data_IF_079140458916
#
_entry.id   IF_079140458916
#
_cell.length_a   1.000
_cell.length_b   1.000
_cell.length_c   1.000
_cell.angle_alpha   90.00
_cell.angle_beta   90.00
_cell.angle_gamma   90.00
#
_symmetry.space_group_name_H-M   'P 1'
#
loop_
_entity.id
_entity.type
_entity.pdbx_description
1 polymer ?
#
# COMPACT_ATOMS: atom_id res chain seq x y z
N UNK A 1 7.50 16.04 -13.29
CA UNK A 1 7.79 15.52 -11.55
C UNK A 1 8.14 17.05 -10.67
N UNK A 2 7.14 16.80 -9.48
CA UNK A 2 6.74 17.87 -8.69
C UNK A 2 7.93 18.28 -8.00
N UNK A 3 8.53 19.46 -7.44
CA UNK A 3 9.94 19.59 -6.63
C UNK A 3 9.16 18.98 -5.67
N UNK A 4 10.42 18.48 -4.82
CA UNK A 4 10.03 17.94 -3.02
C UNK A 4 9.59 18.83 -1.83
N UNK A 5 9.55 20.57 -2.98
CA UNK A 5 9.14 21.08 -2.26
C UNK A 5 7.21 21.08 -2.05
N UNK A 6 7.16 21.29 -3.53
CA UNK A 6 5.27 21.33 -3.42
C UNK A 6 5.21 19.66 -2.66
N UNK A 7 5.96 18.73 -2.56
CA UNK A 7 4.79 17.34 -2.11
C UNK A 7 4.61 17.74 -0.32
N UNK A 8 5.72 18.20 -0.15
CA UNK A 8 5.53 18.92 1.33
C UNK A 8 4.85 19.71 1.97
N UNK A 9 5.37 20.85 1.43
CA UNK A 9 5.02 22.31 1.16
C UNK A 9 4.25 23.09 0.09
N UNK A 10 2.64 23.60 -0.06
CA UNK A 10 2.84 24.79 -1.04
C UNK A 10 3.69 25.70 -1.37
N UNK A 11 4.36 25.92 -2.82
CA UNK A 11 5.13 27.53 -3.01
C UNK A 11 4.11 28.43 -3.05
N UNK A 12 4.04 29.36 -2.28
CA UNK A 12 3.85 30.91 -2.69
C UNK A 12 4.85 31.79 -2.11
N UNK A 13 5.11 33.39 -2.43
CA UNK A 13 5.77 34.48 -2.11
C UNK A 13 5.58 34.71 -0.63
N UNK A 14 6.05 34.21 0.52
CA UNK A 14 5.80 34.57 1.59
C UNK A 14 6.56 33.45 2.83
N UNK A 15 6.73 33.67 4.49
CA UNK A 15 6.98 33.12 5.28
C UNK A 15 6.53 32.14 6.13
N UNK A 16 4.90 31.94 5.48
CA UNK A 16 4.03 31.03 6.26
C UNK A 16 4.22 29.76 5.30
N UNK A 17 4.45 28.55 6.03
CA UNK A 17 4.09 27.20 5.24
C UNK A 17 3.02 27.11 5.12
N UNK A 18 2.80 26.28 3.80
CA UNK A 18 1.22 25.65 3.13
C UNK A 18 0.95 24.72 3.38
N UNK A 19 0.00 23.88 3.22
CA UNK A 19 0.12 22.39 2.97
C UNK A 19 0.49 21.98 1.60
N UNK A 20 1.13 20.78 1.49
CA UNK A 20 1.21 19.71 0.19
C UNK A 20 0.92 18.97 -0.76
N UNK A 21 1.00 18.32 -1.19
CA UNK A 21 0.34 17.55 -2.05
C UNK A 21 0.12 16.35 -1.19
N UNK A 22 0.78 15.91 -0.25
CA UNK A 22 0.83 15.34 0.68
C UNK A 22 -0.78 15.41 1.80
N UNK A 23 -0.86 16.66 2.24
CA UNK A 23 -1.67 17.26 3.10
C UNK A 23 -2.78 17.56 2.10
N UNK A 24 -2.92 18.25 0.73
CA UNK A 24 -4.17 18.26 0.09
C UNK A 24 -4.87 16.73 -0.18
N UNK A 25 -3.98 15.69 -0.12
CA UNK A 25 -4.45 14.23 -0.12
C UNK A 25 -5.26 13.26 0.84
N UNK A 26 -5.00 14.40 1.93
CA UNK A 26 -5.89 13.88 3.10
C UNK A 26 -7.59 13.63 2.99
N UNK A 27 -7.93 12.27 3.21
CA UNK A 27 -8.81 12.06 2.98
C UNK A 27 -9.30 11.22 2.01
N UNK A 28 -8.21 11.51 1.02
CA UNK A 28 -8.27 11.02 -0.47
C UNK A 28 -7.24 10.02 -0.71
N UNK A 29 -7.28 10.10 -1.98
CA UNK A 29 -5.67 9.03 -2.38
C UNK A 29 -4.64 9.94 -3.02
N UNK A 30 -3.45 9.31 -2.67
CA UNK A 30 -1.92 9.92 -3.20
C UNK A 30 -1.61 8.66 -3.73
N UNK A 31 -1.75 9.49 -5.75
CA UNK A 31 -1.28 8.33 -6.46
C UNK A 31 0.04 8.80 -7.09
N UNK A 32 0.98 7.80 -6.85
CA UNK A 32 2.53 7.85 -7.57
C UNK A 32 2.91 6.74 -8.67
N UNK A 33 2.39 7.48 -10.10
CA UNK A 33 3.26 6.45 -11.30
C UNK A 33 4.77 6.62 -11.00
N UNK A 34 5.59 5.54 -11.64
CA UNK A 34 6.69 5.28 -11.66
C UNK A 34 7.47 5.87 -10.63
N UNK A 35 7.28 4.87 -9.17
CA UNK A 35 7.60 5.48 -8.03
C UNK A 35 9.17 4.97 -8.25
N UNK A 36 10.35 4.25 -8.62
CA UNK A 36 11.78 4.34 -8.81
C UNK A 36 12.19 5.50 -9.67
N UNK A 37 11.41 6.36 -10.00
CA UNK A 37 12.04 7.47 -10.81
C UNK A 37 11.55 9.07 -9.74
N UNK A 38 11.35 8.02 -8.97
CA UNK A 38 11.17 9.58 -7.54
C UNK A 38 12.14 9.86 -7.07
N UNK A 39 13.14 11.08 -6.82
CA UNK A 39 14.40 11.16 -5.52
C UNK A 39 13.87 10.10 -4.28
N UNK A 40 14.87 9.75 -4.24
CA UNK A 40 15.16 8.91 -2.68
C UNK A 40 14.48 9.86 -1.31
N UNK A 41 15.01 11.17 -1.33
CA UNK A 41 14.56 11.86 -0.06
C UNK A 41 12.71 11.94 -0.42
N UNK A 42 12.41 11.85 -1.42
CA UNK A 42 10.66 12.55 -1.95
C UNK A 42 9.99 11.17 -0.92
N UNK A 43 10.50 10.16 -1.55
CA UNK A 43 10.14 8.79 -0.84
C UNK A 43 10.43 8.55 0.40
N UNK A 44 11.50 9.00 0.84
CA UNK A 44 11.53 8.87 2.34
C UNK A 44 10.78 9.53 3.40
N UNK A 45 9.93 10.86 2.84
CA UNK A 45 9.52 11.56 3.23
C UNK A 45 7.79 11.40 3.74
N UNK A 46 8.13 10.20 2.77
CA UNK A 46 6.39 9.74 2.88
C UNK A 46 6.27 8.55 4.32
N UNK A 47 7.47 8.24 4.66
CA UNK A 47 7.32 7.41 5.88
C UNK A 47 6.43 7.54 7.20
N UNK A 48 6.65 8.61 7.45
CA UNK A 48 6.20 9.64 8.71
C UNK A 48 4.51 9.64 8.49
N UNK A 49 3.98 10.60 7.14
CA UNK A 49 2.60 10.82 6.84
C UNK A 49 1.95 8.84 7.38
N UNK A 50 2.66 8.23 6.28
CA UNK A 50 2.43 6.81 6.07
C UNK A 50 1.61 6.24 7.71
N UNK A 51 2.37 6.97 8.88
CA UNK A 51 2.47 5.91 10.21
C UNK A 51 1.64 7.40 10.99
N UNK A 52 1.80 8.65 10.78
CA UNK A 52 1.09 9.40 11.84
C UNK A 52 -0.37 10.27 11.09
N UNK A 53 -0.41 9.79 9.74
CA UNK A 53 -1.57 10.34 9.26
C UNK A 53 -1.23 12.12 9.70
N UNK A 54 -0.01 12.70 9.42
CA UNK A 54 0.41 14.00 9.66
C UNK A 54 2.07 14.54 9.18
N UNK A 55 2.32 15.74 9.31
CA UNK A 55 3.01 16.00 8.82
C UNK A 55 3.46 17.37 9.41
N UNK A 56 4.46 17.54 9.62
CA UNK A 56 5.19 18.18 10.56
C UNK A 56 6.53 19.40 9.79
N UNK A 57 5.86 20.62 9.39
CA UNK A 57 6.49 21.85 8.91
C UNK A 57 7.19 22.30 9.70
N UNK A 58 8.31 22.83 9.42
CA UNK A 58 9.37 23.19 10.16
C UNK A 58 10.25 24.02 9.51
N UNK A 59 9.87 25.74 9.45
CA UNK A 59 11.10 26.70 8.53
C UNK A 59 11.21 27.97 9.61
N UNK A 60 12.20 28.24 9.78
CA UNK A 60 12.97 29.83 9.76
C UNK A 60 11.73 30.49 11.24
N UNK A 61 12.04 29.90 12.07
CA UNK A 61 11.20 29.80 13.83
C UNK A 61 9.68 29.57 13.53
N UNK A 62 9.37 29.08 13.17
CA UNK A 62 7.81 28.42 12.95
C UNK A 62 7.30 26.79 12.52
N UNK A 63 7.02 26.26 13.48
CA UNK A 63 6.28 24.98 12.91
C UNK A 63 4.80 24.76 12.63
N UNK A 64 4.63 24.10 11.54
CA UNK A 64 3.18 23.42 11.67
C UNK A 64 2.99 22.71 11.46
N UNK A 65 1.76 22.03 11.85
CA UNK A 65 1.21 20.62 11.47
C UNK A 65 0.31 20.24 10.54
N UNK A 66 0.30 19.51 9.66
CA UNK A 66 -0.94 19.44 8.43
C UNK A 66 -1.18 17.76 8.62
N UNK A 67 -2.76 17.80 8.63
CA UNK A 67 -2.84 16.43 8.36
C UNK A 67 -2.78 15.82 7.14
N UNK A 68 -2.83 14.44 7.22
CA UNK A 68 -1.94 13.32 6.20
C UNK A 68 -2.72 12.52 6.24
N UNK A 69 -3.75 11.85 6.48
CA UNK A 69 -4.51 10.71 6.05
C UNK A 69 -4.63 9.82 4.95
N UNK A 70 -4.04 10.08 4.01
CA UNK A 70 -4.00 9.78 2.38
C UNK A 70 -3.87 8.37 2.43
N UNK A 71 -5.27 7.35 1.01
CA UNK A 71 -4.37 6.09 0.64
C UNK A 71 -3.07 6.35 -0.62
N UNK A 72 -2.26 5.41 0.06
CA UNK A 72 -1.36 5.87 -1.09
C UNK A 72 -1.34 4.71 -1.98
N UNK A 73 -1.60 4.93 -3.24
CA UNK A 73 -1.41 3.99 -4.38
C UNK A 73 -0.02 4.30 -5.21
N UNK A 74 0.76 3.47 -5.66
CA UNK A 74 2.10 3.31 -6.32
C UNK A 74 1.74 2.35 -7.55
N UNK A 75 2.35 3.05 -8.70
CA UNK A 75 2.74 1.86 -10.00
C UNK A 75 4.21 2.27 -9.95
N UNK A 76 5.09 0.64 -10.36
CA UNK A 76 6.27 0.81 -10.93
C UNK A 76 6.31 -0.61 -11.89
N UNK A 77 7.60 -0.14 -13.01
CA UNK A 77 7.87 -1.46 -13.86
C UNK A 77 7.99 -2.43 -12.80
N UNK A 78 8.08 -3.65 -13.15
CA UNK A 78 9.30 -4.47 -12.68
C UNK A 78 10.76 -4.03 -13.01
N UNK A 79 11.28 -3.84 -14.11
CA UNK A 79 12.76 -3.43 -14.30
C UNK A 79 12.40 -2.20 -14.83
N UNK A 80 13.68 -0.97 -15.16
CA UNK A 80 14.16 -0.33 -16.16
C UNK A 80 13.17 -0.47 -17.49
N UNK A 81 13.88 -1.50 -18.23
CA UNK A 81 13.02 -1.85 -19.69
C UNK A 81 11.41 -2.12 -19.87
N UNK A 82 10.75 -2.34 -18.35
CA UNK A 82 9.78 -2.94 -18.08
C UNK A 82 9.22 -4.63 -18.57
N UNK A 83 10.47 -5.00 -18.77
CA UNK A 83 10.07 -6.71 -19.50
C UNK A 83 10.25 -7.48 -18.37
N UNK A 84 11.19 -7.47 -17.14
CA UNK A 84 10.88 -8.28 -16.94
C UNK A 84 10.12 -9.26 -15.91
N UNK A 85 10.11 -10.70 -16.06
CA UNK A 85 9.30 -11.49 -15.59
C UNK A 85 8.50 -11.99 -16.68
N UNK A 86 8.47 -10.95 -17.83
CA UNK A 86 7.65 -11.29 -18.99
C UNK A 86 8.26 -12.42 -20.09
N UNK A 87 6.98 -13.56 -20.34
CA UNK A 87 7.11 -14.78 -20.91
C UNK A 87 7.84 -14.59 -22.10
N UNK A 88 7.77 -13.44 -23.10
CA UNK A 88 7.90 -13.27 -24.21
C UNK A 88 9.77 -13.35 -24.20
N UNK A 89 10.12 -12.92 -23.08
CA UNK A 89 11.59 -12.88 -23.35
C UNK A 89 12.28 -12.04 -23.43
N UNK A 90 11.24 -10.58 -23.99
CA UNK A 90 11.76 -9.14 -24.05
C UNK A 90 12.74 -8.61 -23.05
N UNK A 91 13.05 -8.98 -22.12
CA UNK A 91 13.57 -8.32 -20.93
C UNK A 91 14.95 -8.23 -21.41
N UNK A 92 15.79 -7.42 -21.80
CA UNK A 92 17.24 -7.05 -21.88
C UNK A 92 17.99 -6.39 -20.42
N UNK A 93 17.57 -6.65 -18.97
CA UNK A 93 18.16 -6.24 -17.98
C UNK A 93 19.07 -7.29 -17.65
N UNK A 94 20.19 -6.61 -17.24
CA UNK A 94 20.81 -8.22 -16.39
C UNK A 94 20.09 -7.71 -14.74
N UNK A 95 20.30 -8.76 -13.96
CA UNK A 95 19.97 -8.88 -12.53
C UNK A 95 20.59 -7.88 -11.69
N UNK A 96 21.46 -7.40 -12.05
CA UNK A 96 22.00 -6.63 -11.42
C UNK A 96 21.45 -5.21 -11.55
N UNK A 97 21.00 -5.05 -12.62
CA UNK A 97 19.97 -3.50 -13.21
C UNK A 97 19.16 -3.55 -12.65
N UNK A 98 18.09 -4.80 -12.83
CA UNK A 98 16.89 -5.08 -12.06
C UNK A 98 16.74 -4.89 -10.71
N UNK A 99 17.92 -5.14 -9.84
CA UNK A 99 17.86 -5.02 -8.76
C UNK A 99 18.46 -3.75 -8.04
N UNK A 100 19.18 -3.31 -8.86
CA UNK A 100 19.65 -1.64 -8.72
C UNK A 100 18.14 -0.49 -8.66
N UNK A 101 17.25 -1.20 -9.80
CA UNK A 101 16.10 -0.29 -10.00
C UNK A 101 15.33 -0.54 -8.93
N UNK A 102 15.00 -1.37 -8.37
CA UNK A 102 13.83 -1.88 -7.52
C UNK A 102 14.43 -1.01 -5.84
N UNK A 103 15.80 -0.93 -5.92
CA UNK A 103 16.69 -0.57 -4.84
C UNK A 103 16.94 0.88 -4.67
N UNK A 104 16.03 1.57 -5.49
CA UNK A 104 15.86 2.69 -5.37
C UNK A 104 14.29 2.81 -4.32
N UNK A 105 14.07 2.01 -4.46
CA UNK A 105 12.69 1.90 -3.32
C UNK A 105 13.78 0.96 -1.87
N UNK A 106 13.12 2.12 -0.83
CA UNK A 106 13.88 1.74 0.25
C UNK A 106 13.06 0.26 0.96
N UNK A 107 13.53 -0.37 1.81
CA UNK A 107 13.01 -1.30 2.47
C UNK A 107 12.40 -0.87 3.43
N UNK A 108 12.70 0.11 4.18
CA UNK A 108 11.60 0.50 5.23
C UNK A 108 10.31 1.41 4.64
N UNK A 109 10.36 1.90 3.84
CA UNK A 109 8.86 2.31 3.06
C UNK A 109 8.31 1.07 2.42
N UNK A 110 8.55 0.11 1.59
CA UNK A 110 7.97 -0.88 1.29
C UNK A 110 7.45 -1.28 2.47
N UNK A 111 8.04 -1.86 3.74
CA UNK A 111 6.99 -2.44 4.65
C UNK A 111 5.72 -1.88 5.43
N UNK A 112 5.79 -0.29 4.98
CA UNK A 112 4.42 0.40 5.29
C UNK A 112 3.80 0.58 4.50
N UNK A 113 4.20 0.01 3.03
CA UNK A 113 2.83 -0.50 2.52
C UNK A 113 2.33 -1.90 2.05
N UNK A 114 1.11 -1.82 2.77
CA UNK A 114 0.07 -3.02 3.21
C UNK A 114 0.02 -4.09 1.89
N UNK A 115 -0.35 -3.77 0.71
CA UNK A 115 -0.58 -4.75 -0.57
C UNK A 115 0.76 -4.46 -1.50
N UNK A 116 1.07 -5.40 -2.47
CA UNK A 116 2.27 -5.27 -3.41
C UNK A 116 1.30 -6.55 -4.17
N UNK A 117 0.87 -5.75 -5.31
CA UNK A 117 0.09 -6.62 -6.53
C UNK A 117 1.25 -6.16 -7.77
N UNK A 118 1.50 -8.23 -8.36
CA UNK A 118 2.12 -7.96 -9.36
C UNK A 118 1.08 -7.93 -10.45
N UNK A 119 0.80 -7.08 -11.39
CA UNK A 119 -0.30 -6.46 -12.55
C UNK A 119 0.56 -7.15 -13.29
N UNK A 120 -0.25 -8.70 -13.97
CA UNK A 120 0.07 -9.26 -14.83
C UNK A 120 0.11 -8.05 -16.50
N UNK A 121 0.92 -8.65 -17.99
CA UNK A 121 0.58 -7.91 -18.97
C UNK A 121 -1.47 -8.71 -19.44
N UNK A 122 -2.12 -7.80 -19.61
CA UNK A 122 -3.33 -7.87 -20.65
C UNK A 122 -3.01 -8.31 -21.74
N UNK A 123 -3.65 -9.40 -21.89
CA UNK A 123 -3.74 -10.20 -23.58
C UNK A 123 -3.80 -9.59 -24.11
N UNK A 124 -3.75 -9.64 -25.75
CA UNK A 124 -4.48 -9.02 -26.25
C UNK A 124 -5.87 -9.41 -26.77
N UNK A 125 -6.45 -10.61 -26.54
CA UNK A 125 -7.94 -10.89 -26.65
C UNK A 125 -8.33 -9.69 -25.45
N UNK A 126 -7.78 -9.45 -24.40
CA UNK A 126 -8.54 -9.17 -23.40
C UNK A 126 -8.79 -7.85 -23.66
N UNK A 127 -8.09 -6.80 -24.36
CA UNK A 127 -7.58 -5.74 -24.83
C UNK A 127 -8.98 -5.34 -25.96
N UNK A 128 -9.76 -6.33 -26.51
CA UNK A 128 -10.47 -5.86 -27.55
C UNK A 128 -11.77 -5.54 -27.07
N UNK A 129 -12.31 -4.54 -27.68
CA UNK A 129 -13.88 -3.60 -27.26
C UNK A 129 -15.13 -4.69 -26.87
N UNK A 130 -14.96 -6.01 -27.32
CA UNK A 130 -16.10 -6.70 -27.09
C UNK A 130 -15.49 -7.86 -26.13
N UNK A 131 -14.36 -8.00 -25.84
CA UNK A 131 -13.67 -8.50 -24.74
C UNK A 131 -14.66 -8.74 -23.38
N UNK A 132 -15.57 -9.87 -22.62
CA UNK A 132 -16.01 -9.45 -21.29
C UNK A 132 -15.64 -8.86 -20.46
N UNK A 133 -16.43 -7.63 -20.22
CA UNK A 133 -16.13 -6.38 -19.35
C UNK A 133 -16.14 -6.93 -17.79
N UNK A 134 -15.32 -6.71 -16.67
CA UNK A 134 -15.27 -7.34 -15.63
C UNK A 134 -15.88 -6.78 -14.74
N UNK A 135 -16.54 -7.04 -13.73
CA UNK A 135 -17.21 -5.76 -12.63
C UNK A 135 -17.45 -4.86 -12.64
N UNK A 136 -18.82 -3.95 -12.88
CA UNK A 136 -18.41 -2.44 -12.65
C UNK A 136 -18.41 -2.57 -11.34
N UNK A 137 -17.96 -0.93 -11.50
CA UNK A 137 -17.91 -0.30 -10.41
C UNK A 137 -18.86 0.44 -9.26
N UNK A 138 -20.32 -0.04 -9.68
CA UNK A 138 -21.38 0.08 -9.15
C UNK A 138 -21.53 -1.46 -8.30
N UNK A 139 -21.46 -2.67 -8.82
CA UNK A 139 -21.04 -3.82 -7.93
C UNK A 139 -19.96 -3.84 -6.85
N UNK A 140 -19.10 -3.46 -7.28
CA UNK A 140 -17.76 -3.13 -6.19
C UNK A 140 -17.90 -2.44 -5.60
N UNK A 141 -18.56 -1.33 -5.53
CA UNK A 141 -18.62 -0.07 -4.62
C UNK A 141 -19.58 -1.45 -3.25
N UNK A 142 -20.66 -1.51 -4.27
CA UNK A 142 -21.75 -2.44 -3.24
C UNK A 142 -21.14 -3.18 -2.51
N UNK A 143 -20.07 -3.85 -2.94
CA UNK A 143 -19.43 -5.30 -1.79
C UNK A 143 -18.37 -4.00 -0.46
N UNK A 144 -17.50 -3.12 -1.55
CA UNK A 144 -17.04 -2.34 -0.08
C UNK A 144 -17.81 -1.35 0.72
N UNK A 145 -19.23 -0.92 0.14
CA UNK A 145 -19.88 -0.39 1.49
C UNK A 145 -20.47 -1.18 2.81
N UNK A 146 -21.08 -2.51 2.00
CA UNK A 146 -21.08 -3.71 3.04
C UNK A 146 -19.82 -4.25 4.02
N UNK A 147 -18.62 -3.82 3.48
CA UNK A 147 -17.54 -4.47 4.20
C UNK A 147 -17.51 -2.83 5.64
N UNK A 148 -16.86 -1.98 4.67
CA UNK A 148 -17.49 -0.65 5.60
C UNK A 148 -18.09 -0.78 6.37
N UNK A 149 -19.27 -0.92 6.45
CA UNK A 149 -20.12 -1.31 7.32
C UNK A 149 -20.32 -2.04 8.43
N UNK A 150 -19.83 -3.31 8.12
CA UNK A 150 -18.98 -4.37 9.47
C UNK A 150 -18.01 -3.46 9.88
N UNK A 151 -17.31 -2.53 9.14
CA UNK A 151 -16.15 -2.42 9.94
C UNK A 151 -16.12 -1.18 11.10
N UNK A 152 -17.60 -0.72 10.72
CA UNK A 152 -17.60 0.55 11.52
C UNK A 152 -18.60 0.42 12.81
N UNK A 153 -19.25 -0.75 12.74
CA UNK A 153 -19.95 -1.68 13.30
C UNK A 153 -19.28 -2.10 14.44
N UNK A 154 -18.04 -2.55 14.15
CA UNK A 154 -17.06 -3.37 14.98
C UNK A 154 -16.02 -2.83 16.05
N UNK A 155 -15.77 -1.84 15.31
CA UNK A 155 -14.78 -0.62 16.12
C UNK A 155 -14.81 1.11 15.60
N UNK A 156 -15.78 1.08 14.53
CA UNK A 156 -16.21 2.63 14.89
C UNK A 156 -14.93 3.07 13.43
N UNK A 157 -14.27 2.70 12.99
CA UNK A 157 -13.29 2.98 11.99
C UNK A 157 -13.05 1.98 10.59
N UNK A 158 -12.57 1.74 9.87
CA UNK A 158 -11.66 1.70 9.05
C UNK A 158 -10.89 0.70 9.45
N UNK A 159 -10.96 -0.70 9.33
CA UNK A 159 -9.72 -1.81 9.10
C UNK A 159 -8.37 -1.28 9.37
N UNK A 160 -7.76 -0.27 8.53
CA UNK A 160 -6.09 0.28 8.22
C UNK A 160 -6.40 1.35 9.42
N UNK A 161 -7.08 1.67 10.10
CA UNK A 161 -6.90 2.62 11.32
C UNK A 161 -6.62 1.96 12.70
N UNK A 162 -7.19 0.64 12.43
CA UNK A 162 -6.74 -0.25 13.89
C UNK A 162 -5.37 0.07 14.80
N UNK A 163 -5.61 0.57 15.64
CA UNK A 163 -4.42 0.51 17.08
C UNK A 163 -3.18 -1.00 16.72
N UNK A 164 -2.57 -1.07 17.40
CA UNK A 164 -2.36 -2.32 17.70
C UNK A 164 -2.70 -3.38 18.95
N UNK A 165 -3.90 -2.72 19.82
CA UNK A 165 -4.29 -3.74 20.76
C UNK A 165 -5.88 -3.44 19.87
N UNK A 166 -6.22 -2.87 19.18
CA UNK A 166 -7.64 -3.07 18.27
C UNK A 166 -7.45 -4.28 17.33
N UNK A 167 -6.14 -4.13 16.49
CA UNK A 167 -5.58 -5.32 15.62
C UNK A 167 -5.77 -7.07 16.48
N UNK A 168 -5.29 -7.10 17.79
CA UNK A 168 -5.15 -7.86 18.74
C UNK A 168 -6.77 -8.25 18.87
N UNK A 169 -7.39 -7.51 19.13
CA UNK A 169 -8.72 -8.06 20.08
C UNK A 169 -9.67 -8.11 18.66
N UNK A 170 -9.56 -7.50 17.25
CA UNK A 170 -10.58 -7.34 16.06
C UNK A 170 -10.12 -8.60 14.95
N UNK A 171 -8.32 -8.92 15.37
CA UNK A 171 -8.52 -9.60 14.17
C UNK A 171 -8.09 -11.26 15.10
N UNK A 172 -8.44 -11.73 15.79
CA UNK A 172 -7.86 -13.15 16.47
C UNK A 172 -8.07 -14.13 15.23
N UNK A 173 -7.15 -14.84 15.42
CA UNK A 173 -6.95 -16.02 14.54
C UNK A 173 -7.18 -17.33 15.43
N UNK A 174 -7.79 -18.35 14.61
CA UNK A 174 -8.03 -19.92 15.46
C UNK A 174 -6.47 -20.46 15.41
N UNK A 175 -6.03 -21.36 16.16
CA UNK A 175 -5.41 -22.22 16.23
C UNK A 175 -3.82 -22.44 14.77
N UNK A 176 -4.76 -23.34 14.11
CA UNK A 176 -4.02 -23.72 12.49
C UNK A 176 -3.43 -22.15 11.90
N UNK A 177 -4.53 -20.95 11.85
CA UNK A 177 -4.10 -19.67 11.05
C UNK A 177 -3.03 -19.12 11.92
N UNK A 178 -3.09 -18.88 13.24
CA UNK A 178 -1.79 -18.54 13.78
C UNK A 178 -1.00 -19.07 13.73
N UNK A 179 -0.51 -20.76 13.88
CA UNK A 179 1.20 -21.10 13.01
C UNK A 179 0.94 -20.83 12.12
N UNK A 180 -0.09 -20.43 11.09
CA UNK A 180 0.34 -20.16 9.52
C UNK A 180 0.97 -18.64 9.23
N UNK A 181 0.25 -17.67 10.37
CA UNK A 181 1.36 -16.90 10.31
C UNK A 181 2.92 -16.58 11.10
N UNK A 182 2.77 -17.14 11.67
CA UNK A 182 4.19 -17.91 12.31
C UNK A 182 5.08 -17.78 11.72
N UNK A 183 4.68 -18.99 10.70
CA UNK A 183 5.44 -19.61 9.98
C UNK A 183 5.89 -18.81 8.62
N UNK A 184 4.39 -17.66 8.43
CA UNK A 184 4.85 -17.40 7.21
C UNK A 184 5.83 -16.01 7.75
N UNK A 185 5.41 -15.47 9.30
CA UNK A 185 6.54 -14.47 9.92
C UNK A 185 8.05 -15.06 9.69
N UNK A 186 8.45 -16.07 9.85
CA UNK A 186 9.89 -16.68 9.94
C UNK A 186 10.46 -16.86 8.89
N UNK A 187 9.72 -17.50 7.65
CA UNK A 187 10.00 -18.06 6.16
C UNK A 187 10.15 -16.09 5.07
N UNK A 188 9.37 -15.34 5.72
CA UNK A 188 8.97 -14.25 5.11
C UNK A 188 10.54 -13.03 5.50
N UNK A 189 10.68 -13.58 6.81
CA UNK A 189 11.32 -12.42 7.66
C UNK A 189 10.32 -11.39 7.82
N UNK A 190 9.54 -11.14 8.34
CA UNK A 190 8.66 -9.87 8.66
C UNK A 190 8.63 -9.36 10.19
N UNK A 191 8.58 -7.95 9.92
CA UNK A 191 8.55 -7.41 11.27
C UNK A 191 7.06 -7.39 12.07
N UNK A 192 7.20 -7.17 13.36
CA UNK A 192 5.95 -7.35 14.05
C UNK A 192 4.93 -6.65 13.46
N UNK A 193 5.26 -5.44 12.76
CA UNK A 193 3.95 -4.65 12.19
C UNK A 193 3.86 -4.84 10.94
N UNK A 194 4.25 -5.86 9.87
CA UNK A 194 4.23 -6.19 8.57
C UNK A 194 3.39 -7.67 8.75
N UNK A 195 3.41 -8.21 10.28
CA UNK A 195 2.60 -9.18 10.95
C UNK A 195 0.76 -8.24 11.48
N UNK A 196 1.41 -7.04 11.67
CA UNK A 196 -0.07 -6.47 11.97
C UNK A 196 -0.66 -5.65 10.99
N UNK A 197 0.13 -5.51 9.96
CA UNK A 197 -0.60 -5.14 8.72
C UNK A 197 -1.06 -6.30 8.10
N UNK A 198 -0.88 -7.62 7.97
CA UNK A 198 -1.56 -9.21 7.33
C UNK A 198 -2.49 -8.90 7.81
N UNK A 199 -2.65 -9.08 9.31
CA UNK A 199 -3.72 -9.21 10.16
C UNK A 199 -4.92 -8.16 9.74
N UNK A 200 -4.62 -6.91 9.54
CA UNK A 200 -5.70 -6.12 8.97
C UNK A 200 -6.26 -6.18 7.88
N UNK A 201 -5.09 -6.67 7.02
CA UNK A 201 -5.74 -6.98 5.43
C UNK A 201 -6.68 -8.21 5.38
N UNK A 202 -5.92 -9.55 6.31
CA UNK A 202 -6.97 -10.39 5.99
C UNK A 202 -8.21 -10.39 6.76
N UNK A 203 -8.43 -9.25 7.73
CA UNK A 203 -9.57 -8.68 8.23
C UNK A 203 -10.71 -8.25 7.07
N UNK A 204 -10.21 -7.27 6.35
CA UNK A 204 -10.94 -6.86 5.43
C UNK A 204 -10.97 -7.55 4.03
N UNK A 205 -10.44 -8.42 3.67
CA UNK A 205 -10.89 -9.29 3.09
C UNK A 205 -12.28 -10.87 3.82
N UNK A 206 -11.85 -10.76 4.98
CA UNK A 206 -12.70 -11.34 5.78
C UNK A 206 -14.06 -10.72 5.81
N UNK A 207 -14.02 -9.35 5.59
CA UNK A 207 -15.17 -8.57 5.46
C UNK A 207 -15.88 -8.53 4.51
N UNK A 208 -15.33 -8.42 3.14
CA UNK A 208 -15.92 -8.31 1.93
C UNK A 208 -16.42 -9.69 2.05
N UNK A 209 -15.95 -10.92 2.13
CA UNK A 209 -16.21 -12.48 2.42
C UNK A 209 -17.41 -12.24 3.31
N UNK A 210 -18.13 -11.68 3.87
CA UNK A 210 -18.70 -11.55 4.75
C UNK A 210 -18.78 -12.39 6.06
N UNK A 211 -17.53 -13.09 6.28
CA UNK A 211 -16.95 -13.86 7.25
C UNK A 211 -17.16 -13.08 8.82
N UNK A 212 -17.47 -13.83 10.23
CA UNK A 212 -17.40 -13.43 11.47
C UNK A 212 -16.21 -13.36 11.55
N UNK A 213 -15.13 -14.66 11.22
CA UNK A 213 -13.62 -14.93 11.52
C UNK A 213 -12.49 -14.84 10.28
N UNK A 214 -11.47 -14.25 11.03
CA UNK A 214 -10.50 -14.64 9.76
C UNK A 214 -9.76 -16.15 9.73
N UNK A 215 -10.26 -16.54 8.36
CA UNK A 215 -9.97 -18.08 7.80
C UNK A 215 -8.83 -17.87 7.13
N UNK A 216 -8.06 -19.50 7.34
CA UNK A 216 -6.66 -19.68 6.78
C UNK A 216 -7.03 -18.94 5.04
N UNK A 217 -8.24 -19.07 4.50
CA UNK A 217 -8.08 -18.03 2.80
C UNK A 217 -7.69 -16.41 2.91
N UNK A 218 -8.68 -16.34 4.47
CA UNK A 218 -8.31 -14.74 4.29
C UNK A 218 -6.98 -14.33 4.39
N UNK A 219 -6.06 -15.26 5.57
CA UNK A 219 -5.19 -14.88 5.65
C UNK A 219 -4.28 -15.52 4.36
N UNK A 220 -4.23 -16.63 4.19
CA UNK A 220 -3.25 -16.91 2.62
C UNK A 220 -3.16 -16.13 1.83
N UNK A 221 -4.72 -15.44 1.38
CA UNK A 221 -4.67 -14.03 -0.14
C UNK A 221 -4.00 -12.78 0.81
N UNK A 222 -3.93 -12.71 2.16
CA UNK A 222 -3.56 -11.53 2.71
C UNK A 222 -1.83 -11.63 2.95
N UNK A 223 -1.31 -13.09 3.07
CA UNK A 223 0.12 -13.01 2.78
C UNK A 223 0.53 -12.94 1.71
N UNK A 224 0.16 -13.48 0.72
CA UNK A 224 -0.12 -14.29 -0.89
C UNK A 224 0.04 -11.95 -1.11
N UNK A 225 0.24 -10.91 -1.02
CA UNK A 225 0.08 -9.82 -1.24
C UNK A 225 1.26 -9.08 -0.77
N UNK A 226 1.96 -9.81 0.00
CA UNK A 226 3.41 -9.11 0.39
C UNK A 226 4.41 -9.87 0.01
N UNK A 227 4.27 -10.95 -0.53
CA UNK A 227 5.50 -11.95 -0.87
C UNK A 227 6.05 -11.31 -2.16
N UNK A 228 5.08 -10.51 -3.12
CA UNK A 228 5.56 -9.86 -4.22
C UNK A 228 7.02 -8.92 -3.89
N UNK A 229 7.34 -8.56 -2.55
CA UNK A 229 8.44 -7.74 -2.74
C UNK A 229 9.86 -8.63 -2.32
N UNK A 230 9.80 -10.01 -2.59
CA UNK A 230 10.93 -10.42 -2.13
C UNK A 230 11.21 -12.39 -3.01
N UNK A 231 10.81 -11.73 -3.76
CA UNK A 231 11.43 -12.71 -5.25
C UNK A 231 13.15 -12.65 -5.95
N UNK A 232 13.80 -12.84 -4.87
CA UNK A 232 15.11 -12.37 -5.37
C UNK A 232 15.48 -13.71 -6.64
#
# INVERSE_FOLDING_TARGET
>A
MIPIIRLIVGIHSGSQPRPGEISLAHHGVLFLDELPEWDRRVLEVLREPLESGHITVSRAARQADFPARFQLIAAMNPCPCGWAGDPSGRCRCTAEQIERYRGRISGPLLDRIDLHIEVPRVHAPEMRPDAPRGESSALVRGRVEQARGRQMARAGKPNAHLSQHETERDCVLAGQDRQLLERAIDRLQLSARAAHRILRVARSIADLDQSAQISTVHLGEAIGYRRSDRRA
#
